data_IF_923249651622
#
_entry.id   IF_923249651622
#
_cell.length_a   1.000
_cell.length_b   1.000
_cell.length_c   1.000
_cell.angle_alpha   90.00
_cell.angle_beta   90.00
_cell.angle_gamma   90.00
#
_symmetry.space_group_name_H-M   'P 1'
#
loop_
_entity.id
_entity.type
_entity.pdbx_description
1 polymer ?
#
# COMPACT_ATOMS: atom_id res chain seq x y z
N UNK A 1 -16.97 -13.77 -54.15
CA UNK A 1 -15.79 -13.38 -53.22
C UNK A 1 -16.60 -13.07 -51.78
N UNK A 2 -17.21 -13.65 -50.89
CA UNK A 2 -17.51 -13.03 -50.03
C UNK A 2 -17.64 -14.25 -48.76
N UNK A 3 -17.20 -15.23 -48.61
CA UNK A 3 -17.38 -16.61 -48.07
C UNK A 3 -16.35 -16.69 -46.64
N UNK A 4 -15.14 -16.07 -46.59
CA UNK A 4 -14.01 -16.34 -45.29
C UNK A 4 -13.87 -15.52 -44.31
N UNK A 5 -14.95 -13.85 -44.21
CA UNK A 5 -14.76 -13.38 -43.30
C UNK A 5 -15.35 -13.35 -42.18
N UNK A 6 -16.49 -13.97 -42.05
CA UNK A 6 -17.36 -14.20 -41.45
C UNK A 6 -16.60 -15.25 -40.08
N UNK A 7 -16.49 -15.99 -40.49
CA UNK A 7 -16.05 -17.25 -39.79
C UNK A 7 -14.46 -17.34 -38.39
N UNK A 8 -14.41 -16.06 -38.48
CA UNK A 8 -12.87 -15.59 -37.69
C UNK A 8 -13.26 -15.05 -36.57
N UNK A 9 -14.39 -14.02 -36.61
CA UNK A 9 -14.95 -13.13 -35.53
C UNK A 9 -15.18 -13.92 -33.68
N UNK A 10 -16.24 -14.42 -34.68
CA UNK A 10 -16.92 -15.05 -33.59
C UNK A 10 -16.88 -15.86 -32.20
N UNK A 11 -15.05 -16.28 -32.35
CA UNK A 11 -14.42 -17.26 -31.42
C UNK A 11 -14.16 -15.83 -30.47
N UNK A 12 -13.52 -15.09 -31.30
CA UNK A 12 -12.68 -14.17 -30.12
C UNK A 12 -13.76 -12.86 -29.63
N UNK A 13 -14.67 -12.53 -30.12
CA UNK A 13 -15.74 -12.07 -29.07
C UNK A 13 -16.69 -12.69 -28.71
N UNK A 14 -16.63 -13.46 -28.71
CA UNK A 14 -16.79 -15.28 -27.72
C UNK A 14 -16.19 -14.87 -26.61
N UNK A 15 -14.98 -15.54 -26.72
CA UNK A 15 -14.03 -15.18 -25.70
C UNK A 15 -13.99 -13.52 -24.94
N UNK A 16 -13.43 -13.02 -25.29
CA UNK A 16 -14.05 -11.58 -24.94
C UNK A 16 -14.79 -11.21 -23.68
N UNK A 17 -15.87 -11.62 -24.36
CA UNK A 17 -17.65 -11.70 -23.85
C UNK A 17 -17.33 -12.78 -22.66
N UNK A 18 -16.70 -13.85 -22.63
CA UNK A 18 -16.71 -14.94 -22.00
C UNK A 18 -15.94 -14.31 -20.27
N UNK A 19 -14.76 -13.41 -20.99
CA UNK A 19 -13.72 -13.36 -20.04
C UNK A 19 -14.32 -11.86 -19.16
N UNK A 20 -15.12 -11.29 -19.66
CA UNK A 20 -15.55 -9.92 -19.19
C UNK A 20 -16.67 -10.58 -18.10
N UNK A 21 -17.81 -11.89 -18.53
CA UNK A 21 -18.35 -12.60 -17.16
C UNK A 21 -17.77 -13.29 -16.00
N UNK A 22 -16.79 -13.71 -16.40
CA UNK A 22 -15.51 -14.45 -15.44
C UNK A 22 -14.77 -13.65 -14.86
N UNK A 23 -14.69 -12.03 -14.91
CA UNK A 23 -13.63 -10.62 -14.44
C UNK A 23 -15.05 -10.50 -13.52
N UNK A 24 -16.40 -10.24 -14.02
CA UNK A 24 -17.44 -9.84 -13.35
C UNK A 24 -17.79 -10.70 -12.00
N UNK A 25 -17.60 -12.12 -12.30
CA UNK A 25 -17.99 -12.77 -11.67
C UNK A 25 -17.57 -13.27 -10.82
N UNK A 26 -15.57 -12.82 -10.76
CA UNK A 26 -14.65 -12.78 -9.81
C UNK A 26 -15.07 -11.43 -9.06
N UNK A 27 -14.88 -10.55 -9.47
CA UNK A 27 -15.25 -9.16 -9.28
C UNK A 27 -16.23 -9.48 -7.98
N UNK A 28 -17.24 -9.97 -8.18
CA UNK A 28 -18.08 -9.95 -7.29
C UNK A 28 -17.98 -10.78 -6.17
N UNK A 29 -17.60 -11.89 -6.67
CA UNK A 29 -16.96 -12.47 -5.27
C UNK A 29 -16.01 -12.20 -4.49
N UNK A 30 -14.95 -11.46 -4.99
CA UNK A 30 -14.44 -10.60 -3.96
C UNK A 30 -14.94 -9.41 -3.38
N UNK A 31 -16.31 -9.48 -3.36
CA UNK A 31 -17.05 -8.22 -3.05
C UNK A 31 -17.51 -8.66 -1.62
N UNK A 32 -17.76 -10.06 -1.64
CA UNK A 32 -18.78 -11.17 -0.96
C UNK A 32 -18.10 -12.07 0.23
N UNK A 33 -17.07 -11.82 -0.11
CA UNK A 33 -15.79 -12.27 0.90
C UNK A 33 -15.96 -11.70 2.18
N UNK A 34 -15.84 -11.77 3.26
CA UNK A 34 -15.64 -11.24 4.82
C UNK A 34 -13.86 -10.48 4.21
N UNK A 35 -13.66 -9.61 3.72
CA UNK A 35 -12.79 -8.13 3.58
C UNK A 35 -13.30 -7.64 4.96
N UNK A 36 -12.11 -7.43 5.81
CA UNK A 36 -12.19 -6.43 7.03
C UNK A 36 -12.02 -7.43 8.25
N UNK A 37 -11.17 -8.36 8.68
CA UNK A 37 -10.41 -8.34 9.96
C UNK A 37 -8.77 -7.79 9.43
N UNK A 38 -9.46 -7.00 8.39
CA UNK A 38 -7.72 -6.21 8.07
C UNK A 38 -7.24 -4.95 8.86
N UNK A 39 -6.57 -5.29 9.92
CA UNK A 39 -5.71 -4.24 10.38
C UNK A 39 -5.37 -3.38 8.87
N UNK A 40 -6.27 -2.12 8.91
CA UNK A 40 -5.90 -1.42 7.64
C UNK A 40 -4.89 -0.42 8.48
N UNK A 41 -3.50 -0.60 7.95
CA UNK A 41 -2.44 0.06 8.21
C UNK A 41 -2.01 1.41 7.89
N UNK A 42 -2.74 1.79 7.01
CA UNK A 42 -2.99 2.74 6.35
C UNK A 42 -4.10 3.93 6.75
N UNK A 43 -5.19 3.34 6.98
CA UNK A 43 -6.14 3.98 8.01
C UNK A 43 -5.91 4.20 8.97
N UNK A 44 -5.64 3.01 9.98
CA UNK A 44 -5.11 3.41 11.32
C UNK A 44 -3.95 4.17 11.46
N UNK A 45 -2.63 3.99 10.87
CA UNK A 45 -1.89 5.51 10.99
C UNK A 45 -2.78 6.84 10.85
N UNK A 46 -3.63 6.99 9.52
CA UNK A 46 -3.89 8.32 9.10
C UNK A 46 -5.07 8.90 10.52
N UNK A 47 -5.85 7.51 10.95
CA UNK A 47 -6.97 8.20 12.03
C UNK A 47 -6.01 8.57 13.44
N UNK A 48 -4.88 7.64 13.46
CA UNK A 48 -4.28 8.11 14.71
C UNK A 48 -3.18 9.43 14.91
N UNK A 49 -2.45 9.41 13.61
CA UNK A 49 -2.04 10.61 13.65
C UNK A 49 -3.11 12.17 13.64
N UNK A 50 -4.14 12.08 12.91
CA UNK A 50 -4.84 13.08 13.38
C UNK A 50 -5.86 12.99 14.51
N UNK A 51 -5.88 11.70 15.31
CA UNK A 51 -6.48 11.81 16.56
C UNK A 51 -5.76 11.69 17.77
N UNK A 52 -3.95 11.70 17.67
CA UNK A 52 -3.35 11.15 18.90
C UNK A 52 -2.96 12.27 19.66
N UNK A 53 -3.33 13.57 19.29
CA UNK A 53 -3.52 14.80 19.74
C UNK A 53 -4.37 14.87 21.40
N UNK A 54 -4.74 13.70 21.47
CA UNK A 54 -6.60 14.03 22.24
C UNK A 54 -6.16 12.83 23.53
N UNK A 55 -5.49 11.68 23.45
CA UNK A 55 -5.38 11.28 24.53
C UNK A 55 -3.81 10.51 25.37
N UNK A 56 -3.77 11.72 26.52
CA UNK A 56 -2.40 11.15 27.17
C UNK A 56 -2.77 10.84 28.64
N UNK A 57 -3.19 9.41 28.62
CA UNK A 57 -2.72 8.70 30.33
C UNK A 57 -1.61 7.48 29.96
N UNK A 58 -0.86 7.68 31.65
CA UNK A 58 -0.30 7.12 32.47
C UNK A 58 -0.21 5.64 32.87
N UNK A 59 0.41 5.66 33.42
CA UNK A 59 1.21 4.56 34.23
C UNK A 59 1.26 2.80 33.66
N UNK A 60 2.37 2.73 33.43
CA UNK A 60 3.00 0.99 33.25
C UNK A 60 2.13 0.62 31.94
N UNK A 61 1.38 1.13 31.10
CA UNK A 61 0.65 0.94 29.78
C UNK A 61 1.95 2.20 28.90
N UNK A 62 2.50 2.96 29.66
CA UNK A 62 2.91 3.97 29.75
C UNK A 62 4.14 3.74 28.25
N UNK A 63 4.50 2.56 28.57
CA UNK A 63 6.23 2.16 27.73
C UNK A 63 5.73 2.07 26.18
N UNK A 64 5.10 1.23 25.99
CA UNK A 64 4.15 0.70 25.23
C UNK A 64 3.27 1.79 24.24
N UNK A 65 2.75 2.40 24.88
CA UNK A 65 1.85 3.42 24.52
C UNK A 65 2.79 4.51 23.41
N UNK A 66 3.96 5.07 24.47
CA UNK A 66 5.14 5.99 24.52
C UNK A 66 5.24 5.53 23.52
N UNK A 67 5.78 4.08 23.26
CA UNK A 67 6.43 3.66 22.13
C UNK A 67 5.49 3.56 21.02
N UNK A 68 4.43 3.04 20.79
CA UNK A 68 3.68 3.12 19.78
C UNK A 68 3.19 4.62 19.27
N UNK A 69 3.30 5.70 20.00
CA UNK A 69 2.93 7.34 19.88
C UNK A 69 4.12 7.83 19.04
N UNK A 70 5.75 7.27 19.74
CA UNK A 70 6.79 7.95 18.89
C UNK A 70 6.92 7.07 17.55
N UNK A 71 6.52 5.98 17.47
CA UNK A 71 7.15 5.72 16.15
C UNK A 71 5.89 5.78 15.74
N UNK A 72 4.37 6.22 15.52
CA UNK A 72 3.36 6.48 14.89
C UNK A 72 3.66 7.85 14.23
N UNK A 73 4.42 9.01 15.70
CA UNK A 73 4.58 10.32 14.92
C UNK A 73 6.01 10.22 13.65
N UNK A 74 6.81 9.25 14.15
CA UNK A 74 8.04 8.74 12.84
C UNK A 74 7.56 8.44 11.45
N UNK A 75 6.55 7.40 11.97
CA UNK A 75 5.68 6.56 10.19
C UNK A 75 4.69 7.54 9.24
N UNK A 76 4.26 8.22 10.12
CA UNK A 76 3.40 9.66 9.83
C UNK A 76 4.31 10.75 8.64
N UNK A 77 5.35 10.91 9.16
CA UNK A 77 6.30 11.81 9.37
C UNK A 77 7.03 11.50 7.89
N UNK A 78 7.53 9.91 7.74
CA UNK A 78 8.27 9.61 6.86
C UNK A 78 7.19 9.07 5.73
N UNK A 79 6.25 8.79 5.87
CA UNK A 79 5.16 8.84 4.95
C UNK A 79 4.72 9.94 4.06
N UNK A 80 4.62 11.10 5.18
CA UNK A 80 5.00 12.27 4.34
C UNK A 80 6.08 12.73 3.64
N UNK A 81 7.08 12.60 3.95
CA UNK A 81 8.26 12.71 3.36
C UNK A 81 8.60 11.55 1.97
N UNK A 82 7.48 10.56 2.16
CA UNK A 82 8.39 9.46 1.04
C UNK A 82 7.19 9.88 -0.09
N UNK A 83 5.65 10.35 0.07
CA UNK A 83 4.86 10.85 -0.87
C UNK A 83 5.64 12.17 -1.72
N UNK A 84 6.35 13.17 -1.22
CA UNK A 84 6.83 14.47 -1.42
C UNK A 84 7.65 13.76 -2.51
N UNK A 85 8.71 12.80 -1.98
CA UNK A 85 10.00 12.70 -2.41
C UNK A 85 9.41 11.32 -4.24
N UNK A 86 8.29 11.19 -3.92
CA UNK A 86 7.75 9.90 -5.06
C UNK A 86 7.31 10.99 -6.22
N UNK A 87 6.42 12.23 -5.53
CA UNK A 87 5.84 13.53 -6.64
C UNK A 87 7.20 14.02 -7.13
N UNK A 88 8.45 13.81 -6.10
CA UNK A 88 9.72 14.38 -6.97
C UNK A 88 10.35 13.79 -7.89
N UNK A 89 10.42 12.85 -7.60
CA UNK A 89 11.15 11.70 -8.15
C UNK A 89 10.22 11.17 -9.74
N UNK A 90 8.98 11.96 -9.79
CA UNK A 90 7.67 11.36 -11.06
C UNK A 90 7.90 12.69 -12.13
N UNK A 91 8.07 13.81 -11.45
CA UNK A 91 8.73 14.93 -11.86
C UNK A 91 9.83 15.15 -12.60
N UNK A 92 10.45 14.68 -11.80
CA UNK A 92 11.67 14.25 -12.75
C UNK A 92 11.90 13.38 -13.63
N UNK A 93 11.24 12.40 -13.59
CA UNK A 93 11.18 11.12 -14.61
C UNK A 93 10.30 12.12 -16.04
N UNK A 94 9.35 12.69 -15.72
CA UNK A 94 8.22 13.23 -16.70
C UNK A 94 8.78 14.55 -17.56
N UNK A 95 10.18 15.17 -16.54
CA UNK A 95 10.50 16.34 -17.37
C UNK A 95 12.22 15.73 -18.33
N UNK A 96 12.38 14.11 -17.66
CA UNK A 96 13.63 14.03 -18.25
C UNK A 96 13.49 14.04 -20.23
N UNK A 97 12.68 13.94 -20.67
CA UNK A 97 12.73 14.18 -22.14
C UNK A 97 13.40 13.23 -22.89
N UNK A 98 13.57 12.07 -22.83
CA UNK A 98 14.55 10.95 -23.33
C UNK A 98 15.76 11.62 -22.67
N UNK A 99 16.39 12.32 -22.10
CA UNK A 99 17.41 12.25 -21.40
C UNK A 99 17.66 10.87 -20.53
N UNK A 100 18.58 9.61 -20.90
CA UNK A 100 18.78 8.49 -20.24
C UNK A 100 19.38 9.00 -18.79
N UNK A 101 20.56 9.76 -18.49
CA UNK A 101 20.58 9.92 -17.11
C UNK A 101 19.76 10.58 -16.24
N UNK A 102 18.96 11.45 -16.53
CA UNK A 102 17.32 11.68 -16.12
C UNK A 102 17.11 10.55 -15.60
N UNK A 103 16.41 10.35 -16.46
CA UNK A 103 15.73 8.56 -16.54
C UNK A 103 15.77 7.40 -15.63
N UNK A 104 17.31 7.22 -15.15
CA UNK A 104 17.90 6.36 -14.19
C UNK A 104 18.29 7.12 -13.19
N UNK A 105 18.56 8.28 -13.05
CA UNK A 105 18.44 9.00 -11.81
C UNK A 105 16.58 8.80 -11.19
N UNK A 106 15.96 9.11 -12.04
CA UNK A 106 14.23 9.24 -11.55
C UNK A 106 14.02 7.39 -10.58
N UNK A 107 14.80 6.91 -11.78
CA UNK A 107 14.26 5.43 -11.44
C UNK A 107 15.07 4.51 -10.35
N UNK A 108 16.42 5.35 -10.07
CA UNK A 108 16.94 5.39 -8.71
C UNK A 108 16.04 5.96 -7.67
N UNK A 109 15.59 7.05 -7.36
CA UNK A 109 14.68 7.54 -6.34
C UNK A 109 13.61 6.73 -6.31
N UNK A 110 13.08 6.33 -7.15
CA UNK A 110 11.61 5.17 -7.06
C UNK A 110 12.66 4.38 -6.09
N UNK A 111 13.21 3.40 -7.09
CA UNK A 111 13.45 2.39 -6.25
C UNK A 111 13.74 2.91 -4.52
N UNK A 112 14.77 3.55 -4.33
CA UNK A 112 14.91 3.74 -2.63
C UNK A 112 14.15 4.21 -1.90
N UNK A 113 12.85 4.76 -2.73
CA UNK A 113 11.35 5.28 -2.29
C UNK A 113 10.42 4.22 -1.41
N UNK A 114 11.05 2.92 -2.69
CA UNK A 114 10.22 1.50 -2.46
C UNK A 114 10.53 0.86 -1.46
N UNK A 115 12.15 0.62 -1.23
CA UNK A 115 12.60 0.09 -0.20
C UNK A 115 12.36 0.91 1.43
N UNK A 116 12.55 2.13 1.41
CA UNK A 116 12.00 2.75 2.13
C UNK A 116 10.62 2.33 2.85
N UNK A 117 9.54 2.64 2.42
CA UNK A 117 8.14 1.94 2.00
C UNK A 117 8.07 0.28 2.65
N UNK A 118 9.15 -0.32 2.27
CA UNK A 118 8.89 -1.85 2.37
C UNK A 118 9.82 -1.69 4.38
N UNK A 119 10.69 -1.01 4.19
CA UNK A 119 11.19 -0.95 5.84
C UNK A 119 10.20 -0.66 6.82
N UNK A 120 9.86 0.25 6.27
CA UNK A 120 8.67 1.27 7.32
C UNK A 120 7.56 -0.01 7.42
N UNK A 121 6.99 -0.83 6.40
CA UNK A 121 5.84 -1.91 6.83
C UNK A 121 6.66 -3.05 7.59
N UNK A 122 7.85 -3.33 7.26
CA UNK A 122 8.49 -4.66 8.56
C UNK A 122 8.49 -4.08 9.50
N UNK A 123 9.22 -2.73 9.58
CA UNK A 123 9.17 -2.47 11.04
C UNK A 123 8.07 -2.62 12.14
N UNK A 124 6.91 -2.04 11.34
CA UNK A 124 5.13 -2.21 11.63
C UNK A 124 5.12 -3.44 12.47
N UNK A 125 5.03 -4.41 11.18
CA UNK A 125 4.71 -6.01 11.74
C UNK A 125 5.98 -6.96 12.73
N UNK A 126 6.99 -6.60 12.65
CA UNK A 126 8.22 -6.87 13.96
C UNK A 126 7.23 -6.50 15.13
N UNK A 127 7.31 -5.22 15.24
CA UNK A 127 6.82 -4.55 16.49
C UNK A 127 5.72 -5.12 16.99
N UNK A 128 4.48 -5.29 16.16
CA UNK A 128 3.23 -5.89 16.70
C UNK A 128 3.26 -7.28 16.81
N UNK A 129 4.20 -8.05 16.26
CA UNK A 129 4.58 -9.44 16.52
C UNK A 129 5.56 -9.79 18.08
N UNK A 130 6.31 -8.60 18.16
CA UNK A 130 7.20 -9.03 19.72
C UNK A 130 6.00 -8.24 21.04
N UNK A 131 5.20 -7.29 20.29
CA UNK A 131 4.10 -6.71 21.35
C UNK A 131 3.01 -8.12 21.58
N UNK A 132 2.72 -8.85 20.44
CA UNK A 132 1.64 -9.82 20.98
C UNK A 132 1.83 -11.10 22.03
N UNK A 133 3.39 -11.13 21.18
CA UNK A 133 4.24 -12.14 22.10
C UNK A 133 4.63 -12.00 24.05
N UNK A 134 4.81 -10.78 23.71
CA UNK A 134 4.62 -10.26 25.19
C UNK A 134 3.41 -10.19 25.94
N UNK A 135 2.08 -10.16 25.51
CA UNK A 135 0.58 -10.30 26.10
C UNK A 135 0.38 -11.50 25.88
N UNK A 136 0.84 -12.41 25.25
CA UNK A 136 0.41 -13.96 24.97
C UNK A 136 0.80 -14.92 26.43
N UNK A 137 2.48 -14.39 26.27
CA UNK A 137 3.05 -14.98 27.74
C UNK A 137 2.65 -14.22 28.93
N UNK A 138 1.81 -13.46 29.41
CA UNK A 138 1.75 -12.49 30.47
C UNK A 138 0.10 -13.19 30.73
N UNK A 139 -0.22 -13.96 30.10
CA UNK A 139 -1.96 -15.16 30.50
C UNK A 139 -1.43 -16.06 30.81
#
# INVERSE_FOLDING_TARGET
MKGIISAKSGKKTAKTLLSLLVLGLVFSAVLVSPQLASANVITDGLTDFIGGASDLPSGTTDLKTAIGKIVQIFLGFLGVLAVVLIIYAGFLWMTAGGDSSKVDKAKGYIKNAIIGIIIILAAYIITSFVLDQVVETLQ
#
